data_IF_183570629238
#
_entry.id   IF_183570629238
#
_cell.length_a   1.000
_cell.length_b   1.000
_cell.length_c   1.000
_cell.angle_alpha   90.00
_cell.angle_beta   90.00
_cell.angle_gamma   90.00
#
_symmetry.space_group_name_H-M   'P 1'
#
loop_
_entity.id
_entity.type
_entity.pdbx_description
1 polymer ?
#
# COMPACT_ATOMS: atom_id res chain seq x y z
N UNK A 1 13.63 -7.19 -7.65
CA UNK A 1 13.81 -6.14 -6.78
C UNK A 1 15.37 -6.01 -5.59
N UNK A 2 15.75 -7.33 -5.26
CA UNK A 2 16.83 -7.32 -4.46
C UNK A 2 18.39 -6.55 -5.66
N UNK A 3 18.83 -6.80 -6.94
CA UNK A 3 19.58 -6.22 -7.84
C UNK A 3 19.34 -4.40 -7.90
N UNK A 4 17.54 -4.55 -7.97
CA UNK A 4 17.04 -2.69 -7.88
C UNK A 4 17.28 -2.11 -6.65
N UNK A 5 18.03 -2.45 -5.11
CA UNK A 5 17.29 -2.35 -4.34
C UNK A 5 19.37 -2.00 -4.28
N UNK A 6 20.18 -2.86 -4.85
CA UNK A 6 21.44 -2.84 -4.44
C UNK A 6 22.09 -1.64 -4.96
N UNK A 7 21.34 -1.54 -6.75
CA UNK A 7 22.17 -0.99 -7.75
C UNK A 7 22.15 0.72 -7.72
N UNK A 8 20.82 0.46 -6.82
CA UNK A 8 20.57 1.96 -6.89
C UNK A 8 20.60 2.68 -5.36
N UNK A 9 21.40 1.85 -4.83
CA UNK A 9 21.55 2.06 -2.80
C UNK A 9 20.41 2.42 -2.21
N UNK A 10 18.98 1.83 -2.49
CA UNK A 10 17.62 2.23 -1.82
C UNK A 10 16.96 0.98 -1.22
N UNK A 11 15.97 1.30 -0.26
CA UNK A 11 15.06 0.49 0.34
C UNK A 11 13.62 0.62 -0.30
N UNK A 12 13.53 -0.97 -0.94
CA UNK A 12 12.31 -0.75 -1.08
C UNK A 12 11.28 -1.58 -0.78
N UNK A 13 10.11 -0.97 -0.46
CA UNK A 13 8.71 -1.47 0.24
C UNK A 13 8.16 -2.16 -0.88
N UNK A 14 7.73 -3.12 -0.34
CA UNK A 14 6.92 -3.70 -1.66
C UNK A 14 5.96 -5.39 -1.43
N UNK A 15 5.56 -5.99 -2.38
CA UNK A 15 5.34 -7.43 -1.56
C UNK A 15 5.34 -7.93 -3.06
N UNK A 16 5.12 -9.78 -2.43
CA UNK A 16 5.14 -10.47 -3.62
C UNK A 16 4.73 -11.63 -3.28
N UNK A 17 4.46 -12.89 -4.32
CA UNK A 17 3.78 -13.96 -3.80
C UNK A 17 4.69 -14.94 -2.98
N UNK A 18 4.24 -15.58 -1.96
CA UNK A 18 4.89 -16.86 -1.22
C UNK A 18 4.04 -17.80 -0.86
N UNK A 19 4.02 -19.18 -1.32
CA UNK A 19 3.31 -20.52 -0.61
C UNK A 19 1.58 -19.51 -0.87
N UNK A 20 1.56 -19.14 -2.17
CA UNK A 20 -0.01 -18.71 -2.31
C UNK A 20 -0.29 -17.46 -1.66
N UNK A 21 0.35 -17.30 -0.93
CA UNK A 21 -0.32 -15.84 -0.22
C UNK A 21 0.63 -14.55 -0.48
N UNK A 22 -0.22 -13.58 -0.95
CA UNK A 22 0.68 -11.98 -0.55
C UNK A 22 1.14 -11.50 0.53
N UNK A 23 2.46 -11.31 0.46
CA UNK A 23 3.57 -11.04 1.59
C UNK A 23 4.12 -10.22 1.30
N UNK A 24 3.67 -8.63 2.21
CA UNK A 24 4.64 -7.64 2.41
C UNK A 24 6.05 -7.78 3.01
N UNK A 25 7.01 -7.16 1.80
CA UNK A 25 8.22 -6.99 2.07
C UNK A 25 9.20 -5.67 1.97
N UNK A 26 10.09 -5.94 3.03
CA UNK A 26 10.92 -4.92 2.95
C UNK A 26 12.46 -5.13 2.60
N UNK A 27 13.21 -4.55 1.90
CA UNK A 27 14.29 -4.99 0.99
C UNK A 27 15.52 -3.86 1.60
N UNK A 28 16.12 -4.11 2.51
CA UNK A 28 17.10 -2.31 2.47
C UNK A 28 18.48 -2.47 1.03
N UNK A 29 19.43 -1.61 1.16
CA UNK A 29 20.21 -1.32 0.32
C UNK A 29 21.12 -2.90 0.30
N UNK A 30 21.72 -3.65 1.06
CA UNK A 30 22.25 -4.66 1.10
C UNK A 30 21.55 -5.90 0.90
N UNK A 31 20.35 -5.62 0.10
CA UNK A 31 19.75 -7.26 -0.30
C UNK A 31 19.02 -7.93 0.83
N UNK A 32 18.98 -7.23 1.99
CA UNK A 32 18.37 -8.07 3.17
C UNK A 32 16.59 -7.90 3.26
N UNK A 33 15.90 -9.02 3.45
CA UNK A 33 14.89 -8.76 3.99
C UNK A 33 14.53 -8.19 5.32
N UNK A 34 14.21 -7.10 5.46
CA UNK A 34 14.38 -6.86 7.14
C UNK A 34 12.71 -6.58 7.51
N UNK A 35 11.92 -6.84 6.95
CA UNK A 35 10.35 -6.96 7.49
C UNK A 35 9.92 -7.86 6.19
N UNK A 36 8.92 -9.01 6.77
CA UNK A 36 7.99 -9.25 5.74
C UNK A 36 6.88 -9.93 6.99
N UNK A 37 5.63 -9.78 6.30
CA UNK A 37 3.93 -10.02 6.79
C UNK A 37 3.13 -10.60 5.57
N UNK A 38 2.77 -11.72 5.85
CA UNK A 38 1.26 -12.40 4.98
C UNK A 38 0.60 -11.34 5.34
N UNK A 39 -0.30 -11.01 4.17
CA UNK A 39 -1.22 -10.56 4.13
C UNK A 39 -2.44 -11.08 4.62
N UNK A 40 -3.41 -9.80 5.31
CA UNK A 40 -4.84 -10.53 6.03
C UNK A 40 -5.50 -10.46 4.82
N UNK A 41 -6.72 -12.03 5.45
CA UNK A 41 -7.40 -12.90 4.82
C UNK A 41 -8.40 -11.56 4.48
N UNK A 42 -9.48 -11.76 3.89
CA UNK A 42 -10.71 -11.41 3.40
C UNK A 42 -11.95 -10.56 4.24
N UNK A 43 -11.81 -12.29 4.70
CA UNK A 43 -13.08 -12.46 5.97
C UNK A 43 -13.22 -10.76 7.07
N UNK A 44 -14.05 -10.26 7.07
CA UNK A 44 -14.56 -9.01 7.30
C UNK A 44 -14.19 -9.22 9.15
N UNK A 45 -14.40 -9.84 9.47
CA UNK A 45 -14.20 -10.38 10.99
C UNK A 45 -12.32 -10.59 11.64
N UNK A 46 -11.94 -10.93 10.21
CA UNK A 46 -10.36 -10.99 10.88
C UNK A 46 -9.53 -9.88 11.15
N UNK A 47 -8.76 -9.76 12.35
CA UNK A 47 -8.11 -8.85 12.71
C UNK A 47 -6.55 -8.60 11.43
N UNK A 48 -6.39 -7.57 11.57
CA UNK A 48 -4.54 -7.12 10.66
C UNK A 48 -3.92 -8.09 11.18
N UNK A 49 -2.94 -8.92 10.64
CA UNK A 49 -2.07 -9.60 11.16
C UNK A 49 -0.58 -8.89 11.54
N UNK A 50 0.15 -9.04 12.71
CA UNK A 50 1.12 -8.02 13.11
C UNK A 50 2.47 -9.12 12.84
N UNK A 51 3.84 -8.21 12.70
CA UNK A 51 3.70 -6.67 13.03
C UNK A 51 3.13 -6.01 12.33
N UNK A 52 2.62 -5.00 12.29
CA UNK A 52 1.87 -3.46 11.38
C UNK A 52 3.12 -2.83 10.98
N UNK A 53 3.60 -2.70 12.17
CA UNK A 53 4.90 -1.83 11.67
C UNK A 53 6.33 -2.29 11.94
N UNK A 54 7.59 -1.38 10.92
CA UNK A 54 8.79 -2.03 10.90
C UNK A 54 9.40 -0.92 11.10
N UNK A 55 11.13 -0.70 11.37
CA UNK A 55 11.90 0.37 11.39
C UNK A 55 12.50 0.70 9.91
N UNK A 56 12.57 2.03 9.64
CA UNK A 56 13.33 2.31 8.05
C UNK A 56 14.07 3.78 8.19
N UNK A 57 14.98 3.38 8.53
CA UNK A 57 15.96 4.12 9.16
C UNK A 57 15.45 4.42 10.33
N UNK A 58 15.50 6.11 10.50
CA UNK A 58 15.38 6.92 11.62
C UNK A 58 13.45 6.82 11.80
N UNK A 59 12.90 6.37 10.63
CA UNK A 59 11.10 6.69 10.64
C UNK A 59 10.83 4.94 11.05
N UNK A 60 9.95 4.92 12.07
CA UNK A 60 9.13 4.37 12.30
C UNK A 60 7.76 4.27 11.37
N UNK A 61 7.97 2.99 10.39
CA UNK A 61 7.23 2.73 9.27
C UNK A 61 6.15 1.65 9.38
N UNK A 62 4.54 2.14 9.14
CA UNK A 62 3.41 1.06 9.11
C UNK A 62 3.45 0.33 7.62
N UNK A 63 2.83 -0.70 7.59
CA UNK A 63 2.30 -1.42 6.51
C UNK A 63 1.01 -1.59 6.43
N UNK A 64 0.57 -1.59 5.27
CA UNK A 64 -0.80 -1.84 4.79
C UNK A 64 -1.23 -2.02 3.40
N UNK A 65 -1.95 -3.59 2.78
CA UNK A 65 -1.66 -3.86 1.41
C UNK A 65 -3.52 -3.91 0.96
N UNK A 66 -3.27 -2.95 0.04
CA UNK A 66 -4.34 -3.21 -0.94
C UNK A 66 -5.65 -2.94 -0.37
N UNK A 67 -6.83 -3.37 -0.42
CA UNK A 67 -8.21 -3.41 -0.18
C UNK A 67 -8.09 -3.18 1.78
N UNK A 68 -6.75 -3.90 2.71
CA UNK A 68 -6.95 -3.85 3.87
C UNK A 68 -6.85 -2.29 4.62
N UNK A 69 -6.48 -1.38 3.29
CA UNK A 69 -6.63 -0.01 4.28
C UNK A 69 -8.24 -0.01 4.95
N UNK A 70 -9.31 -0.42 4.28
CA UNK A 70 -10.37 -0.39 4.80
C UNK A 70 -10.52 -1.19 6.39
N UNK A 71 -9.51 -2.27 6.45
CA UNK A 71 -9.68 -2.87 7.81
C UNK A 71 -8.77 -1.99 8.75
N UNK A 72 -7.71 -1.20 8.12
CA UNK A 72 -6.77 -0.40 8.78
C UNK A 72 -6.97 1.03 9.15
N UNK A 73 -8.34 1.37 9.11
CA UNK A 73 -9.76 1.74 9.75
C UNK A 73 -10.13 1.88 10.75
N UNK A 74 -10.23 0.73 10.70
CA UNK A 74 -10.89 0.30 11.97
C UNK A 74 -10.00 -0.56 12.79
N UNK A 75 -8.89 -1.23 12.56
CA UNK A 75 -8.14 -2.32 13.35
C UNK A 75 -6.19 -1.59 13.61
N UNK A 76 -6.46 -0.67 12.26
CA UNK A 76 -4.80 -0.53 12.56
C UNK A 76 -4.39 -0.13 14.10
N UNK A 77 -3.73 -0.58 14.60
CA UNK A 77 -3.31 -0.32 16.30
C UNK A 77 -1.91 -0.64 16.08
N UNK A 78 -0.60 0.08 16.74
CA UNK A 78 0.62 0.38 16.70
C UNK A 78 0.62 0.53 18.28
N UNK A 79 2.20 -0.51 19.26
CA UNK A 79 2.69 0.13 20.05
C UNK A 79 3.06 1.40 20.25
N UNK A 80 3.88 1.50 18.93
CA UNK A 80 4.95 2.92 18.34
C UNK A 80 3.96 4.05 17.36
N UNK A 81 4.26 5.43 17.94
CA UNK A 81 4.20 6.17 16.81
C UNK A 81 4.79 6.37 15.70
N UNK A 82 3.98 5.92 14.79
CA UNK A 82 4.27 6.20 13.30
C UNK A 82 4.46 7.69 12.75
N UNK A 83 5.53 7.22 11.80
CA UNK A 83 6.05 8.91 10.70
C UNK A 83 4.74 8.49 9.71
N UNK A 84 5.21 7.44 9.37
CA UNK A 84 4.78 7.12 7.67
C UNK A 84 3.77 5.90 7.90
N UNK A 85 2.87 5.50 6.95
CA UNK A 85 2.30 4.63 6.35
C UNK A 85 2.73 3.85 5.06
N UNK A 86 3.20 2.67 4.72
CA UNK A 86 3.31 2.64 3.31
C UNK A 86 2.04 1.83 2.53
N UNK A 87 0.92 2.48 1.88
CA UNK A 87 0.03 1.47 1.34
C UNK A 87 0.01 0.85 -0.33
N UNK A 88 1.18 -0.18 -0.32
CA UNK A 88 1.14 -0.79 -2.00
C UNK A 88 0.03 -1.62 -2.39
N UNK A 89 -0.28 -1.20 -3.42
CA UNK A 89 -1.70 -2.11 -3.98
C UNK A 89 -1.50 -2.95 -4.68
N UNK A 90 -1.40 -4.18 -4.76
CA UNK A 90 -1.23 -5.10 -5.85
C UNK A 90 -2.28 -5.12 -6.83
N UNK A 91 -3.57 -4.08 -7.64
CA UNK A 91 -3.99 -4.09 -8.66
C UNK A 91 -4.02 -2.42 -8.86
N UNK A 92 -4.80 -1.97 -10.38
CA UNK A 92 -5.54 -0.65 -10.59
C UNK A 92 -6.34 -0.34 -10.11
N UNK A 93 -7.21 0.17 -9.67
CA UNK A 93 -8.95 0.23 -9.39
C UNK A 93 -9.80 0.28 -10.51
N UNK A 94 -10.84 -0.47 -10.41
CA UNK A 94 -12.15 -0.59 -11.35
C UNK A 94 -12.89 0.34 -11.79
N UNK A 95 -13.09 0.99 -10.70
CA UNK A 95 -13.92 2.62 -10.97
C UNK A 95 -13.45 3.47 -9.74
N UNK A 96 -14.13 4.74 -9.98
CA UNK A 96 -13.96 6.15 -9.30
C UNK A 96 -14.95 5.96 -8.26
N UNK A 97 -15.42 5.37 -8.04
CA UNK A 97 -15.91 4.69 -6.38
C UNK A 97 -15.38 4.28 -5.72
N UNK A 98 -14.66 2.83 -5.91
CA UNK A 98 -13.31 2.52 -5.37
C UNK A 98 -11.93 3.23 -5.36
N UNK A 99 -12.00 4.38 -6.17
CA UNK A 99 -10.28 5.19 -6.06
C UNK A 99 -10.81 5.76 -4.83
N UNK A 100 -11.81 6.38 -4.75
CA UNK A 100 -12.57 7.53 -3.84
C UNK A 100 -12.75 6.84 -2.35
N UNK A 101 -13.12 5.62 -2.22
CA UNK A 101 -13.32 4.77 -1.40
C UNK A 101 -11.79 4.20 -0.44
N UNK A 102 -11.25 4.40 -1.17
CA UNK A 102 -9.62 3.86 -0.81
C UNK A 102 -8.71 5.33 0.05
N UNK A 103 -9.43 6.23 -1.24
CA UNK A 103 -8.82 7.47 -0.65
C UNK A 103 -9.33 8.31 0.89
N UNK A 104 -10.22 8.00 1.25
CA UNK A 104 -11.01 8.50 2.17
C UNK A 104 -10.68 7.41 3.23
N UNK A 105 -10.38 6.28 2.99
CA UNK A 105 -9.85 5.14 4.22
C UNK A 105 -8.07 5.37 4.23
N UNK A 106 -7.74 6.19 3.52
CA UNK A 106 -5.74 6.61 3.57
C UNK A 106 -6.38 7.91 4.51
N UNK A 107 -7.20 8.64 4.06
CA UNK A 107 -7.54 9.60 4.84
C UNK A 107 -8.14 9.68 6.39
N UNK A 108 -8.86 8.74 6.38
CA UNK A 108 -9.02 8.32 7.90
C UNK A 108 -8.31 7.65 8.47
N UNK A 109 -7.40 7.30 8.13
CA UNK A 109 -6.11 6.47 8.65
C UNK A 109 -5.09 7.02 9.43
N UNK A 110 -4.81 8.59 8.36
CA UNK A 110 -3.80 9.33 8.37
C UNK A 110 -4.06 10.07 9.95
N UNK A 111 -5.72 10.67 10.15
CA UNK A 111 -6.09 11.17 10.90
C UNK A 111 -6.24 10.62 12.10
N UNK A 112 -6.31 9.18 12.30
CA UNK A 112 -6.62 7.85 13.16
C UNK A 112 -4.91 7.97 13.77
N UNK A 113 -3.90 8.17 13.18
CA UNK A 113 -2.55 7.38 13.12
C UNK A 113 -1.97 8.57 13.67
N UNK A 114 -2.04 10.06 13.10
CA UNK A 114 -1.72 10.96 13.20
C UNK A 114 0.05 10.70 12.20
N UNK A 115 -0.21 10.10 11.26
CA UNK A 115 1.42 9.79 10.21
C UNK A 115 0.68 9.88 9.22
N UNK A 116 1.65 9.83 8.13
CA UNK A 116 1.73 10.06 6.62
C UNK A 116 1.05 8.59 6.14
N UNK A 117 0.24 8.68 5.13
CA UNK A 117 0.06 7.36 4.65
C UNK A 117 0.39 7.69 2.75
N UNK A 118 1.50 6.71 2.22
CA UNK A 118 1.69 6.79 0.90
C UNK A 118 0.99 5.60 0.18
N UNK A 119 0.39 5.44 -1.02
CA UNK A 119 -0.15 4.50 -1.96
C UNK A 119 0.05 4.61 -3.06
N UNK A 120 0.58 3.26 -3.52
CA UNK A 120 1.32 3.16 -5.16
C UNK A 120 0.31 2.07 -5.32
N UNK A 121 0.22 1.77 -6.48
CA UNK A 121 -0.86 0.87 -7.09
C UNK A 121 -0.08 0.71 -8.69
N UNK A 122 -0.10 -0.20 -9.25
CA UNK A 122 0.64 -0.60 -10.25
C UNK A 122 -0.56 -0.56 -11.96
N UNK A 123 -0.32 -0.65 -13.03
CA UNK A 123 -1.49 -0.40 -14.18
C UNK A 123 -1.08 -1.77 -15.10
N UNK A 124 -1.47 -2.85 -14.57
CA UNK A 124 -1.88 -3.71 -16.00
C UNK A 124 -2.93 -3.98 -16.96
N UNK A 125 -4.31 -3.56 -16.00
CA UNK A 125 -5.72 -4.15 -16.28
C UNK A 125 -6.02 -5.62 -16.71
N UNK A 126 -5.26 -5.91 -15.79
CA UNK A 126 -5.14 -7.53 -15.98
C UNK A 126 -5.95 -8.24 -15.03
N UNK A 127 -6.40 -7.64 -14.08
CA UNK A 127 -7.32 -8.09 -12.99
C UNK A 127 -9.14 -7.89 -13.28
N UNK A 128 -9.13 -9.43 -14.12
CA UNK A 128 -10.35 -10.07 -14.42
C UNK A 128 -11.03 -9.59 -15.66
N UNK A 129 -10.06 -8.87 -16.57
CA UNK A 129 -10.25 -8.36 -17.96
C UNK A 129 -11.67 -6.81 -18.18
N UNK A 130 -11.39 -6.10 -16.36
CA UNK A 130 -12.31 -5.48 -16.89
C UNK A 130 -12.64 -4.11 -17.31
N UNK A 131 -11.38 -3.90 -18.02
CA UNK A 131 -11.81 -3.10 -19.20
C UNK A 131 -11.26 -1.72 -18.95
N UNK A 132 -11.19 -1.39 -17.64
CA UNK A 132 -10.86 -0.45 -16.53
C UNK A 132 -9.11 -0.47 -15.60
N UNK A 133 -8.42 0.31 -15.91
CA UNK A 133 -7.51 -0.10 -15.10
C UNK A 133 -7.07 1.80 -14.47
N UNK A 134 -7.23 2.24 -13.00
CA UNK A 134 -6.67 3.00 -12.52
C UNK A 134 -5.72 3.12 -11.43
N UNK A 135 -4.46 2.83 -12.27
CA UNK A 135 -3.26 3.22 -11.53
C UNK A 135 -3.21 4.26 -10.72
N UNK A 136 -2.61 4.69 -9.50
CA UNK A 136 -2.57 5.92 -8.57
C UNK A 136 -1.63 5.76 -7.45
N UNK A 137 -1.24 6.81 -7.45
CA UNK A 137 0.23 7.48 -6.62
C UNK A 137 -0.24 8.48 -5.55
N UNK A 138 -0.43 8.29 -4.52
CA UNK A 138 -1.23 9.56 -3.62
C UNK A 138 0.11 9.50 -2.02
N UNK A 139 -0.17 10.83 -1.61
CA UNK A 139 0.33 11.10 -0.29
C UNK A 139 -0.65 11.98 0.71
N UNK A 140 -1.18 11.09 1.48
CA UNK A 140 -2.20 12.13 2.57
C UNK A 140 -1.21 12.38 3.81
N UNK A 141 -1.23 13.89 4.11
CA UNK A 141 -0.37 14.12 5.12
C UNK A 141 -1.11 13.33 6.58
N UNK A 142 -0.57 13.91 7.90
CA UNK A 142 -0.85 13.62 9.20
C UNK A 142 -2.75 14.12 9.97
N UNK A 143 -2.48 15.56 8.72
CA UNK A 143 -3.48 16.18 9.08
C UNK A 143 -5.00 15.83 7.81
N UNK A 144 -5.04 14.79 7.50
CA UNK A 144 -5.70 14.10 6.76
C UNK A 144 -6.01 14.89 5.14
N UNK A 145 -5.13 15.86 4.56
CA UNK A 145 -5.34 16.17 3.55
C UNK A 145 -4.30 15.77 2.60
N UNK A 146 -4.75 15.97 1.05
CA UNK A 146 -4.02 15.12 -0.05
C UNK A 146 -2.74 16.39 -0.11
N UNK A 147 -1.51 15.89 0.03
CA UNK A 147 -0.26 16.64 -0.60
C UNK A 147 0.22 16.08 -1.63
N UNK A 148 -0.31 14.94 -2.71
CA UNK A 148 0.09 15.04 -3.53
C UNK A 148 -0.88 13.81 -4.21
N UNK A 149 -1.28 13.72 -5.24
CA UNK A 149 -2.40 12.74 -6.11
C UNK A 149 -2.42 12.65 -7.79
N UNK A 150 -1.80 11.50 -8.06
CA UNK A 150 -1.56 11.44 -9.43
C UNK A 150 -2.61 9.90 -10.29
N UNK A 151 -3.27 9.56 -10.51
CA UNK A 151 -3.72 8.92 -10.98
C UNK A 151 -3.65 9.05 -12.98
N UNK A 152 -4.00 7.77 -13.80
CA UNK A 152 -4.40 7.57 -14.92
C UNK A 152 -5.36 6.72 -15.29
N UNK A 153 -6.40 7.50 -16.09
CA UNK A 153 -7.33 6.12 -16.52
C UNK A 153 -6.59 5.44 -17.75
N UNK A 154 -7.01 4.05 -17.50
CA UNK A 154 -6.35 3.05 -18.84
C UNK A 154 -7.46 1.98 -19.67
N UNK A 155 -7.99 2.10 -20.62
CA UNK A 155 -9.43 1.81 -21.33
C UNK A 155 -8.15 0.56 -22.61
N UNK A 156 -8.08 -0.85 -22.28
CA UNK A 156 -7.06 -1.56 -22.84
C UNK A 156 -8.17 -1.42 -24.39
N UNK A 157 -8.51 -1.15 -24.93
CA UNK A 157 -9.75 -1.34 -26.05
C UNK A 157 -10.08 0.03 -27.21
N UNK A 158 -8.95 1.02 -26.25
CA UNK A 158 -9.88 2.33 -27.51
C UNK A 158 -8.95 2.52 -28.45
N UNK A 159 -9.67 2.25 -29.47
CA UNK A 159 -9.10 1.86 -31.02
C UNK A 159 -8.86 3.87 -31.07
N UNK A 160 -7.98 4.72 -31.44
CA UNK A 160 -8.13 5.90 -31.64
C UNK A 160 -8.19 6.23 -33.25
#
# INVERSE_FOLDING_TARGET
>A
MSKVANDNNVTIVSSYRKDDKDVAAVIDKNVKITYTRAKTGSASIEKLVQPLHFKLGDYNAGYILCMKILKGVRGFKTDEQLDIIFHPIGVGMFSEEQLDEWIEAAQKLALKTKCKVIGTSYADGSYRNCGVTIPIAYMINREGKERYYSYQRIIPNLKL
#
